data_IF_352209339557
#
_entry.id   IF_352209339557
#
_cell.length_a   1.000
_cell.length_b   1.000
_cell.length_c   1.000
_cell.angle_alpha   90.00
_cell.angle_beta   90.00
_cell.angle_gamma   90.00
#
_symmetry.space_group_name_H-M   'P 1'
#
loop_
_entity.id
_entity.type
_entity.pdbx_description
1 polymer ?
#
# COMPACT_ATOMS: atom_id res chain seq x y z
N UNK A 1 13.88 -9.15 5.85
CA UNK A 1 13.29 -7.86 6.31
C UNK A 1 12.57 -7.00 7.19
N UNK A 2 12.52 -6.18 7.85
CA UNK A 2 12.04 -5.55 9.37
C UNK A 2 10.48 -6.48 9.66
N UNK A 3 9.76 -6.08 8.53
CA UNK A 3 8.55 -6.79 8.66
C UNK A 3 8.06 -7.73 8.03
N UNK A 4 7.55 -8.46 8.32
CA UNK A 4 6.26 -9.55 7.78
C UNK A 4 5.30 -9.14 7.18
N UNK A 5 5.46 -9.40 5.63
CA UNK A 5 4.04 -9.25 5.04
C UNK A 5 2.95 -9.32 4.62
N UNK A 6 1.77 -8.83 5.25
CA UNK A 6 0.52 -9.48 5.08
C UNK A 6 -0.41 -8.74 4.40
N UNK A 7 -1.79 -9.28 3.69
CA UNK A 7 -2.73 -8.63 3.08
C UNK A 7 -3.70 -8.82 3.20
N UNK A 8 -4.75 -7.86 3.37
CA UNK A 8 -6.21 -8.21 3.51
C UNK A 8 -6.91 -9.06 2.14
N UNK A 9 -7.84 -9.63 2.44
CA UNK A 9 -8.85 -10.21 0.80
C UNK A 9 -9.07 -9.60 -0.04
N UNK A 10 -9.66 -7.82 0.75
CA UNK A 10 -9.64 -7.14 -0.48
C UNK A 10 -8.59 -6.57 -1.14
N UNK A 11 -7.59 -6.55 -0.65
CA UNK A 11 -6.14 -6.17 -1.31
C UNK A 11 -6.06 -7.24 -2.56
N UNK A 12 -6.17 -8.39 -1.91
CA UNK A 12 -6.24 -9.72 -2.94
C UNK A 12 -7.12 -9.01 -4.39
N UNK A 13 -8.32 -8.89 -4.23
CA UNK A 13 -9.06 -8.70 -4.78
C UNK A 13 -8.94 -7.39 -5.84
N UNK A 14 -8.33 -6.00 -5.32
CA UNK A 14 -7.44 -5.29 -5.60
C UNK A 14 -6.44 -5.40 -6.59
N UNK A 15 -5.62 -6.46 -6.43
CA UNK A 15 -4.48 -6.82 -7.12
C UNK A 15 -4.70 -7.29 -8.30
N UNK A 16 -5.92 -8.65 -8.11
CA UNK A 16 -6.79 -9.07 -9.31
C UNK A 16 -7.00 -7.95 -10.44
N UNK A 17 -7.24 -7.18 -9.84
CA UNK A 17 -7.95 -6.16 -10.48
C UNK A 17 -6.88 -4.85 -11.44
N UNK A 18 -5.84 -4.68 -10.62
CA UNK A 18 -4.82 -3.83 -11.52
C UNK A 18 -4.11 -4.78 -12.37
N UNK A 19 -3.91 -6.17 -12.06
CA UNK A 19 -3.17 -7.19 -13.06
C UNK A 19 -4.18 -6.80 -14.60
N UNK A 20 -5.19 -6.84 -14.20
CA UNK A 20 -6.25 -6.69 -15.36
C UNK A 20 -6.22 -5.52 -16.43
N UNK A 21 -6.12 -4.55 -15.57
CA UNK A 21 -5.72 -3.37 -15.93
C UNK A 21 -4.42 -3.05 -16.33
N UNK A 22 -3.19 -4.28 -16.44
CA UNK A 22 -2.09 -3.87 -16.83
C UNK A 22 -1.07 -2.35 -16.36
N UNK A 23 -1.73 -2.37 -14.98
CA UNK A 23 -0.70 -1.78 -13.72
C UNK A 23 0.79 -2.33 -13.65
N UNK A 24 1.81 -1.23 -13.55
CA UNK A 24 3.30 -1.84 -13.39
C UNK A 24 3.02 -2.35 -12.00
N UNK A 25 3.02 -3.33 -12.22
CA UNK A 25 3.41 -4.43 -10.64
C UNK A 25 4.45 -4.43 -10.04
N UNK A 26 5.45 -4.13 -10.58
CA UNK A 26 6.89 -4.17 -10.23
C UNK A 26 7.08 -3.00 -9.61
N UNK A 27 6.60 -1.55 -9.55
CA UNK A 27 6.57 -0.58 -8.95
C UNK A 27 5.43 -0.98 -7.77
N UNK A 28 4.51 -1.43 -7.50
CA UNK A 28 4.14 -1.58 -6.38
C UNK A 28 5.19 -2.34 -5.90
N UNK A 29 5.83 -3.81 -5.99
CA UNK A 29 7.08 -4.52 -5.25
C UNK A 29 7.91 -3.83 -4.78
N UNK A 30 7.91 -2.57 -5.55
CA UNK A 30 9.66 -2.00 -5.42
C UNK A 30 9.14 -0.85 -3.58
N UNK A 31 8.07 -0.49 -3.89
CA UNK A 31 7.38 0.42 -3.24
C UNK A 31 7.06 -1.02 -1.55
N UNK A 32 6.78 -1.92 -1.54
CA UNK A 32 6.00 -2.90 -0.51
C UNK A 32 7.81 -3.10 -0.16
N UNK A 33 8.31 -3.27 -0.63
CA UNK A 33 10.34 -3.77 -0.67
C UNK A 33 10.92 -2.35 0.71
N UNK A 34 10.58 -1.49 0.11
CA UNK A 34 11.18 -0.66 0.86
C UNK A 34 10.33 -0.36 2.15
N UNK A 35 9.38 -0.68 2.01
CA UNK A 35 7.94 -0.21 3.61
C UNK A 35 8.14 -2.21 4.61
N UNK A 36 8.78 -2.64 3.81
CA UNK A 36 8.75 -3.90 4.11
C UNK A 36 10.44 -4.25 5.53
N UNK A 37 11.19 -3.44 4.61
CA UNK A 37 12.56 -3.07 5.57
C UNK A 37 12.60 -1.93 6.29
N UNK A 38 11.19 -1.31 6.40
CA UNK A 38 11.14 -0.28 7.63
C UNK A 38 11.99 0.79 7.23
N UNK A 39 11.89 1.10 5.63
CA UNK A 39 12.88 2.13 4.43
C UNK A 39 11.41 3.41 4.69
N UNK A 40 12.15 4.69 4.53
CA UNK A 40 11.19 5.56 4.08
C UNK A 40 11.18 5.62 2.42
N UNK A 41 9.64 6.19 2.31
CA UNK A 41 9.48 6.64 0.80
C UNK A 41 9.90 7.99 0.41
N UNK A 42 10.31 8.10 -0.97
CA UNK A 42 10.86 9.74 -1.33
C UNK A 42 9.64 10.49 -1.22
N UNK A 43 9.36 11.57 -1.00
CA UNK A 43 8.73 12.41 -0.98
C UNK A 43 7.56 12.37 -1.98
N UNK A 44 8.36 11.73 -3.59
CA UNK A 44 7.36 11.95 -4.44
C UNK A 44 5.94 10.74 -4.37
N UNK A 45 6.08 9.94 -3.34
CA UNK A 45 4.84 8.45 -3.27
C UNK A 45 4.02 9.67 -2.35
N UNK A 46 4.09 10.53 -1.78
CA UNK A 46 3.18 11.30 -1.13
C UNK A 46 2.70 10.24 0.16
N UNK A 47 3.68 9.74 0.80
CA UNK A 47 3.18 8.98 1.85
C UNK A 47 2.30 10.03 3.13
N UNK A 48 1.61 9.58 3.56
CA UNK A 48 0.85 10.19 4.83
C UNK A 48 -0.62 9.49 5.43
N UNK A 49 -0.51 9.91 6.56
CA UNK A 49 -1.57 9.10 7.43
C UNK A 49 -3.08 9.96 7.04
N UNK A 50 -3.74 8.22 6.88
CA UNK A 50 -5.54 8.47 6.69
C UNK A 50 -6.28 8.70 7.86
N UNK A 51 -7.06 9.22 7.90
CA UNK A 51 -7.92 9.95 8.90
C UNK A 51 -9.28 8.95 8.26
N UNK A 52 -10.77 9.55 9.54
CA UNK A 52 -11.84 8.47 8.89
C UNK A 52 -12.01 7.24 9.17
N UNK A 53 -12.51 6.54 8.26
CA UNK A 53 -12.90 4.94 7.87
C UNK A 53 -11.42 4.21 8.29
N UNK A 54 -10.70 5.06 7.36
CA UNK A 54 -8.95 4.55 7.60
C UNK A 54 -8.05 4.84 8.35
N UNK A 55 -8.72 5.63 9.70
CA UNK A 55 -7.45 5.89 10.89
C UNK A 55 -7.03 4.68 11.21
N UNK A 56 -5.43 4.79 11.26
CA UNK A 56 -4.51 3.90 11.24
C UNK A 56 -3.85 3.14 10.52
N UNK A 57 -3.84 3.67 9.31
CA UNK A 57 -3.43 3.22 7.85
C UNK A 57 -2.92 4.54 7.35
N UNK A 58 -2.44 4.30 6.43
CA UNK A 58 -1.27 5.22 5.65
C UNK A 58 -1.33 4.86 4.09
N UNK A 59 -1.46 6.19 3.44
CA UNK A 59 -1.23 6.13 1.86
C UNK A 59 -0.35 6.65 0.92
N UNK A 60 -0.02 6.03 -0.13
CA UNK A 60 1.13 6.47 -0.87
C UNK A 60 0.59 5.85 -2.16
N UNK A 61 1.18 6.91 -3.10
CA UNK A 61 1.08 7.07 -4.40
C UNK A 61 1.98 6.45 -5.26
N UNK A 62 1.76 5.14 -5.74
CA UNK A 62 2.55 4.49 -6.99
C UNK A 62 2.63 5.14 -8.04
N UNK A 63 1.50 5.47 -8.54
CA UNK A 63 1.76 6.23 -9.54
C UNK A 63 0.38 7.57 -9.39
N UNK A 64 0.51 8.41 -10.07
CA UNK A 64 -0.39 9.86 -9.32
C UNK A 64 -1.95 8.96 -9.22
N UNK A 65 -2.38 8.67 -9.58
CA UNK A 65 -3.97 8.04 -9.81
C UNK A 65 -4.13 6.51 -9.33
N UNK A 66 -2.91 5.66 -8.92
CA UNK A 66 -2.55 4.17 -8.17
C UNK A 66 -1.92 4.56 -6.62
N UNK A 67 -3.05 4.20 -5.62
CA UNK A 67 -2.84 4.38 -4.43
C UNK A 67 -2.89 3.02 -3.52
N UNK A 68 -1.93 3.03 -2.61
CA UNK A 68 -1.65 1.75 -1.75
C UNK A 68 -2.08 2.01 -0.70
N UNK A 69 -2.77 1.53 0.30
CA UNK A 69 -3.12 1.88 1.81
C UNK A 69 -2.79 0.68 2.32
N UNK A 70 -1.94 0.65 3.71
CA UNK A 70 -1.61 0.36 4.08
C UNK A 70 -0.68 0.19 6.12
N UNK A 71 -0.57 -0.73 6.67
CA UNK A 71 -0.54 -0.14 7.84
C UNK A 71 1.04 -0.83 8.30
N UNK A 72 1.20 0.15 9.09
CA UNK A 72 2.97 -0.70 9.95
C UNK A 72 2.82 -0.95 11.18
N UNK A 73 2.14 -2.26 11.91
CA UNK A 73 2.42 -2.77 13.42
C UNK A 73 3.49 -3.09 13.72
N UNK A 74 3.95 -2.15 14.53
CA UNK A 74 5.56 -1.87 14.97
C UNK A 74 5.36 -3.14 16.41
N UNK A 75 4.47 -3.30 17.11
CA UNK A 75 4.33 -4.26 18.35
C UNK A 75 4.38 -5.81 17.59
N UNK A 76 4.16 -6.16 16.43
CA UNK A 76 4.47 -7.10 15.94
C UNK A 76 4.89 -7.06 14.03
N UNK A 77 5.45 -6.71 14.16
CA UNK A 77 6.26 -6.41 13.25
C UNK A 77 5.81 -6.89 11.93
N UNK A 78 4.55 -6.34 11.55
CA UNK A 78 3.45 -6.36 10.21
C UNK A 78 3.13 -5.60 9.75
N UNK A 79 3.74 -5.50 8.46
CA UNK A 79 3.19 -4.55 7.14
C UNK A 79 2.17 -4.99 6.67
N UNK A 80 0.71 -4.83 6.59
CA UNK A 80 -0.08 -4.93 6.34
C UNK A 80 -0.67 -3.95 5.17
N UNK A 81 -0.80 -4.86 4.00
CA UNK A 81 -1.02 -4.35 2.78
C UNK A 81 -3.07 -4.46 2.89
N UNK A 82 -3.52 -3.39 3.03
CA UNK A 82 -4.82 -2.73 3.52
C UNK A 82 -5.56 -2.83 1.92
N UNK A 83 -5.49 -1.87 0.95
CA UNK A 83 -6.17 -1.50 -0.35
C UNK A 83 -5.35 -1.49 -1.90
N UNK A 84 -5.63 -1.33 -2.52
CA UNK A 84 -4.90 -1.00 -4.04
C UNK A 84 -6.29 -0.45 -4.68
N UNK A 85 -5.82 0.58 -5.07
CA UNK A 85 -6.39 1.37 -6.72
C UNK A 85 -6.47 2.66 -6.58
N UNK A 86 -7.25 3.01 -7.43
CA UNK A 86 -7.27 4.74 -8.04
C UNK A 86 -7.96 5.44 -6.77
N UNK A 87 -8.09 6.34 -6.91
CA UNK A 87 -8.85 7.41 -5.71
C UNK A 87 -10.65 6.96 -5.75
N UNK A 88 -10.53 6.70 -7.16
CA UNK A 88 -12.28 6.53 -7.24
C UNK A 88 -12.62 4.95 -6.58
N UNK A 89 -11.89 4.34 -6.96
CA UNK A 89 -12.30 2.65 -6.46
C UNK A 89 -12.31 2.72 -4.55
N UNK A 90 -11.22 3.39 -4.47
CA UNK A 90 -10.83 3.64 -2.81
C UNK A 90 -11.59 4.27 -2.08
N UNK A 91 -12.02 5.83 -2.68
CA UNK A 91 -12.60 6.77 -1.97
C UNK A 91 -14.04 6.93 -2.48
#
# INVERSE_FOLDING_TARGET
MKYDVQFTNRFKKDLKLAKKQKRDIEKLLDVVEILANGGELDPKFRDHALSGEYTGTRECHIEPDWLLVYQIMDDVLVLLLYRLGSHSELF
#
